data_IF_548378532766
#
_entry.id   IF_548378532766
#
_cell.length_a   1.000
_cell.length_b   1.000
_cell.length_c   1.000
_cell.angle_alpha   90.00
_cell.angle_beta   90.00
_cell.angle_gamma   90.00
#
_symmetry.space_group_name_H-M   'P 1'
#
loop_
_entity.id
_entity.type
_entity.pdbx_description
1 polymer ?
#
# COMPACT_ATOMS: atom_id res chain seq x y z
N UNK A 1 5.46 16.46 5.00
CA UNK A 1 5.86 16.26 4.37
C UNK A 1 4.54 15.17 3.28
N UNK A 2 3.98 16.07 2.22
CA UNK A 2 2.97 15.74 1.08
C UNK A 2 3.15 14.51 0.34
N UNK A 3 2.58 13.36 0.40
CA UNK A 3 2.31 12.21 -0.37
C UNK A 3 1.04 13.79 -1.15
N UNK A 4 1.30 13.60 -2.95
CA UNK A 4 0.45 13.91 -3.18
C UNK A 4 -1.09 13.02 -3.13
N UNK A 5 -1.96 13.89 -2.68
CA UNK A 5 -3.33 12.79 -1.94
C UNK A 5 -3.90 12.14 -3.25
N UNK A 6 -3.58 12.21 -4.24
CA UNK A 6 -4.45 12.14 -5.29
C UNK A 6 -4.34 10.78 -6.03
N UNK A 7 -3.07 9.81 -5.77
CA UNK A 7 -2.91 8.64 -6.34
C UNK A 7 -2.27 7.86 -5.30
N UNK A 8 -3.18 6.75 -5.63
CA UNK A 8 -2.94 5.45 -4.66
C UNK A 8 -2.87 4.30 -5.15
N UNK A 9 -1.88 3.37 -5.28
CA UNK A 9 -1.37 2.31 -6.16
C UNK A 9 -0.87 0.84 -4.92
N UNK A 10 -1.25 -0.22 -4.96
CA UNK A 10 -1.30 -0.93 -4.97
C UNK A 10 -0.94 -2.05 -5.43
N UNK A 11 0.60 -3.20 -5.76
CA UNK A 11 1.03 -3.73 -6.94
C UNK A 11 0.78 -4.97 -6.15
N UNK A 12 -0.13 -5.84 -6.25
CA UNK A 12 -0.22 -7.20 -6.20
C UNK A 12 0.64 -8.18 -6.75
N UNK A 13 1.28 -9.02 -6.27
CA UNK A 13 2.75 -10.18 -6.61
C UNK A 13 3.31 -9.67 -6.40
N UNK A 14 4.97 -10.58 -6.77
CA UNK A 14 6.22 -10.98 -6.61
C UNK A 14 6.52 -9.27 -7.17
N UNK A 15 7.10 -8.61 -6.33
CA UNK A 15 8.41 -7.76 -6.48
C UNK A 15 9.65 -7.94 -7.01
N UNK A 16 10.40 -7.44 -8.13
CA UNK A 16 11.42 -8.18 -8.27
C UNK A 16 12.65 -7.26 -6.77
N UNK A 17 13.68 -8.21 -6.07
CA UNK A 17 14.08 -7.41 -5.42
C UNK A 17 15.09 -6.43 -5.72
N UNK A 18 15.46 -6.14 -6.62
CA UNK A 18 15.70 -4.73 -7.48
C UNK A 18 15.13 -3.61 -7.66
N UNK A 19 13.81 -3.63 -7.66
CA UNK A 19 13.27 -2.31 -7.70
C UNK A 19 12.97 -1.81 -6.52
N UNK A 20 13.09 -3.05 -5.18
CA UNK A 20 12.68 -2.43 -3.82
C UNK A 20 14.22 -1.58 -3.05
N UNK A 21 13.71 0.12 -3.75
CA UNK A 21 14.92 0.88 -3.14
C UNK A 21 14.43 1.89 -2.13
N UNK A 22 15.26 1.96 -0.97
CA UNK A 22 15.26 3.16 0.14
C UNK A 22 14.51 2.30 1.17
N UNK A 23 13.55 3.18 1.90
CA UNK A 23 12.73 2.81 3.02
C UNK A 23 11.44 1.35 2.49
N UNK A 24 11.37 1.16 0.94
CA UNK A 24 10.90 0.04 0.79
C UNK A 24 11.61 -1.29 1.08
N UNK A 25 13.14 -1.08 0.64
CA UNK A 25 14.08 -2.74 1.16
C UNK A 25 13.69 -3.29 2.14
N UNK A 26 13.09 -2.28 3.30
CA UNK A 26 13.36 -2.81 4.95
C UNK A 26 12.04 -3.17 5.11
N UNK A 27 10.52 -3.29 4.09
CA UNK A 27 9.61 -3.89 4.03
C UNK A 27 9.45 -5.54 3.65
N UNK A 28 9.80 -6.12 4.57
CA UNK A 28 9.25 -7.50 4.42
C UNK A 28 7.60 -7.56 2.96
N UNK A 29 8.57 -8.23 2.33
CA UNK A 29 7.55 -9.13 1.02
C UNK A 29 6.33 -9.30 1.41
N UNK A 30 4.87 -9.17 1.67
CA UNK A 30 3.99 -9.72 1.89
C UNK A 30 3.58 -11.19 1.41
N UNK A 31 3.77 -12.47 2.19
CA UNK A 31 3.14 -13.49 1.26
C UNK A 31 2.00 -13.81 0.85
N UNK A 32 1.57 -13.55 -0.19
CA UNK A 32 0.32 -13.83 -0.87
C UNK A 32 -0.33 -15.66 -1.00
N UNK A 33 -0.60 -15.84 0.17
CA UNK A 33 -0.78 -17.01 0.72
C UNK A 33 -1.72 -17.75 -0.91
N UNK A 34 -2.63 -16.80 -1.26
CA UNK A 34 -3.71 -17.18 -2.72
C UNK A 34 -3.59 -15.90 -3.02
N UNK A 35 -3.70 -15.40 -4.63
CA UNK A 35 -3.73 -14.88 -5.61
C UNK A 35 -5.38 -14.45 -5.19
N UNK A 36 -5.46 -12.82 -5.10
CA UNK A 36 -6.61 -11.96 -4.84
C UNK A 36 -7.39 -12.00 -5.80
N UNK A 37 -8.88 -11.91 -5.67
CA UNK A 37 -9.89 -11.76 -6.88
C UNK A 37 -10.03 -9.87 -6.98
N UNK A 38 -10.32 -9.95 -8.07
CA UNK A 38 -10.75 -8.43 -8.09
C UNK A 38 -11.23 -7.65 -7.16
N UNK A 39 -12.29 -8.10 -6.56
CA UNK A 39 -12.91 -7.71 -5.41
C UNK A 39 -11.95 -7.24 -4.33
N UNK A 40 -11.81 -8.50 -3.73
CA UNK A 40 -10.43 -8.60 -2.48
C UNK A 40 -9.46 -7.39 -2.41
N UNK A 41 -8.78 -7.11 -4.21
CA UNK A 41 -7.97 -5.97 -4.18
C UNK A 41 -8.93 -4.97 -4.30
N UNK A 42 -9.96 -4.61 -4.47
CA UNK A 42 -10.08 -3.39 -4.69
C UNK A 42 -10.92 -2.81 -2.90
N UNK A 43 -11.42 -4.12 -2.40
CA UNK A 43 -11.50 -3.88 -0.72
C UNK A 43 -10.12 -3.11 -0.04
N UNK A 44 -9.17 -3.89 -0.66
CA UNK A 44 -7.52 -3.56 0.06
C UNK A 44 -7.35 -2.57 0.14
N UNK A 45 -7.35 -1.65 -1.68
CA UNK A 45 -7.29 -0.52 -1.98
C UNK A 45 -7.59 0.75 -0.77
N UNK A 46 -9.18 0.32 -0.86
CA UNK A 46 -10.33 1.25 -0.10
C UNK A 46 -9.60 0.99 1.34
N UNK A 47 -9.55 -0.23 2.08
CA UNK A 47 -8.62 0.25 3.22
C UNK A 47 -7.54 0.98 3.16
N UNK A 48 -6.56 0.78 2.51
CA UNK A 48 -5.39 1.37 2.89
C UNK A 48 -5.41 2.75 2.80
N UNK A 49 -6.30 3.38 1.40
CA UNK A 49 -6.69 5.23 1.64
C UNK A 49 -7.90 5.25 2.96
N UNK A 50 -8.67 4.49 3.41
CA UNK A 50 -9.45 4.77 4.67
C UNK A 50 -8.40 5.02 6.01
N UNK A 51 -7.11 3.70 5.88
CA UNK A 51 -6.26 3.66 7.06
C UNK A 51 -4.74 5.27 6.79
N UNK A 52 -4.94 5.31 5.83
CA UNK A 52 -4.17 6.94 5.56
C UNK A 52 -4.55 7.64 5.71
N UNK A 53 -6.00 8.07 5.81
CA UNK A 53 -6.82 9.31 5.84
C UNK A 53 -7.02 9.15 7.56
N UNK A 54 -7.25 8.11 8.29
CA UNK A 54 -7.74 8.50 9.63
C UNK A 54 -6.35 8.07 10.08
N UNK A 55 -5.12 8.06 10.01
CA UNK A 55 -4.18 9.00 10.57
C UNK A 55 -3.69 10.08 10.19
N UNK A 56 -3.50 10.24 9.34
CA UNK A 56 -3.67 11.78 9.20
C UNK A 56 -4.76 12.95 9.58
N UNK A 57 -6.28 12.08 9.57
CA UNK A 57 -7.01 13.21 9.86
C UNK A 57 -7.02 13.66 11.43
N UNK A 58 -6.16 12.95 12.39
CA UNK A 58 -5.68 12.89 13.34
C UNK A 58 -4.27 13.74 13.80
N UNK A 59 -3.27 13.59 13.05
CA UNK A 59 -1.73 13.93 13.11
C UNK A 59 -1.78 15.24 12.20
N UNK A 60 -3.01 15.29 11.73
CA UNK A 60 -2.74 17.26 10.84
C UNK A 60 -3.22 18.10 11.65
N UNK A 61 -2.25 18.48 12.71
CA UNK A 61 -2.11 19.62 13.41
C UNK A 61 -0.57 20.85 13.40
#
# INVERSE_FOLDING_TARGET
MFTDAGQYAIRFGKIDSSAKTGRAAQIHDLDVSRPLSLLERAVTVALAVSLDNDYFSRHSG
#
